data_IF_627488859994
#
_entry.id   IF_627488859994
#
_cell.length_a   1.000
_cell.length_b   1.000
_cell.length_c   1.000
_cell.angle_alpha   90.00
_cell.angle_beta   90.00
_cell.angle_gamma   90.00
#
_symmetry.space_group_name_H-M   'P 1'
#
loop_
_entity.id
_entity.type
_entity.pdbx_description
1 polymer ?
#
# COMPACT_ATOMS: atom_id res chain seq x y z
N UNK A 1 13.64 -0.97 -5.65
CA UNK A 1 12.72 -1.89 -5.72
C UNK A 1 11.20 -1.62 -4.65
N UNK A 2 10.41 -2.54 -4.46
CA UNK A 2 9.33 -1.95 -3.62
C UNK A 2 9.42 -1.48 -2.17
N UNK A 3 10.58 -1.79 -1.69
CA UNK A 3 11.04 -1.74 -0.18
C UNK A 3 12.00 0.02 -0.15
N UNK A 4 11.97 0.02 -1.20
CA UNK A 4 12.46 1.93 -1.30
C UNK A 4 11.24 2.95 -0.78
N UNK A 5 10.40 2.48 -1.14
CA UNK A 5 8.94 3.26 -1.00
C UNK A 5 8.29 3.46 0.56
N UNK A 6 8.48 5.01 0.49
CA UNK A 6 8.16 5.18 2.25
C UNK A 6 7.27 6.73 1.98
N UNK A 7 5.88 6.46 2.24
CA UNK A 7 5.21 7.45 2.65
C UNK A 7 3.43 6.65 3.59
N UNK A 8 3.61 8.33 4.10
CA UNK A 8 2.32 7.78 5.09
C UNK A 8 1.04 7.20 5.31
N UNK A 9 0.52 7.12 3.49
CA UNK A 9 -0.74 6.50 2.76
C UNK A 9 -0.25 5.23 1.85
N UNK A 10 1.23 4.84 1.99
CA UNK A 10 1.71 3.59 1.75
C UNK A 10 2.17 2.65 2.31
N UNK A 11 1.44 1.07 2.09
CA UNK A 11 1.74 0.23 3.19
C UNK A 11 3.61 -0.20 3.00
N UNK A 12 4.23 0.03 4.33
CA UNK A 12 5.89 -0.57 4.12
C UNK A 12 5.98 -1.81 3.63
N UNK A 13 6.45 -2.54 2.37
CA UNK A 13 6.78 -3.37 2.26
C UNK A 13 8.47 -3.85 2.96
N UNK A 14 8.59 -4.80 3.50
CA UNK A 14 10.02 -5.07 4.14
C UNK A 14 10.83 -6.32 3.31
N UNK A 15 9.69 -7.31 2.57
CA UNK A 15 10.29 -8.30 1.79
C UNK A 15 9.50 -9.75 1.34
N UNK A 16 10.23 -10.08 0.85
CA UNK A 16 9.60 -11.79 0.70
C UNK A 16 10.03 -12.53 1.24
N UNK A 17 9.49 -13.64 1.46
CA UNK A 17 10.06 -14.87 2.08
C UNK A 17 9.94 -16.43 1.15
N UNK A 18 10.64 -17.00 0.53
CA UNK A 18 10.78 -17.71 -0.93
C UNK A 18 10.58 -19.19 -0.43
N UNK A 19 11.14 -19.46 0.71
CA UNK A 19 11.11 -20.68 1.39
C UNK A 19 10.36 -20.97 2.26
N UNK A 20 9.07 -20.84 2.70
CA UNK A 20 7.98 -20.73 3.66
C UNK A 20 8.27 -22.58 4.15
N UNK A 21 7.66 -22.99 5.54
CA UNK A 21 7.60 -24.29 5.76
C UNK A 21 6.92 -25.21 4.68
N UNK A 22 6.22 -24.32 3.90
CA UNK A 22 5.70 -25.79 2.84
C UNK A 22 6.09 -25.32 1.31
N UNK A 23 7.23 -24.76 1.39
CA UNK A 23 7.68 -24.43 -0.23
C UNK A 23 6.64 -23.14 -0.47
N UNK A 24 6.21 -21.86 0.61
CA UNK A 24 5.22 -21.08 0.13
C UNK A 24 5.70 -19.83 0.19
N UNK A 25 5.70 -19.05 -0.79
CA UNK A 25 5.90 -17.83 -0.96
C UNK A 25 4.85 -16.94 0.10
N UNK A 26 5.68 -15.64 1.11
CA UNK A 26 5.09 -15.23 1.95
C UNK A 26 5.69 -13.71 1.41
N UNK A 27 4.94 -12.47 1.79
CA UNK A 27 5.22 -10.79 1.46
C UNK A 27 4.99 -10.72 2.79
N UNK A 28 6.37 -9.89 3.52
CA UNK A 28 6.24 -9.12 4.63
C UNK A 28 5.91 -7.65 4.40
N UNK A 29 4.91 -7.18 4.95
CA UNK A 29 4.72 -5.63 5.05
C UNK A 29 4.13 -5.43 6.77
N UNK A 30 4.00 -3.95 6.88
CA UNK A 30 3.80 -3.44 8.41
C UNK A 30 2.41 -4.14 8.58
N UNK A 31 2.10 -3.84 9.72
CA UNK A 31 0.52 -4.93 10.55
C UNK A 31 -0.58 -3.52 10.46
N UNK A 32 -1.77 -3.87 9.35
CA UNK A 32 -2.38 -3.06 9.67
C UNK A 32 -3.43 -3.12 10.78
N UNK A 33 -3.21 -3.28 12.02
CA UNK A 33 -4.31 -3.54 13.17
C UNK A 33 -6.07 -3.49 12.93
N UNK A 34 -6.51 -2.34 12.13
CA UNK A 34 -7.41 -2.42 11.56
C UNK A 34 -8.46 -2.89 10.61
N UNK A 35 -7.07 -3.44 9.88
CA UNK A 35 -7.39 -4.32 8.41
C UNK A 35 -7.65 -3.42 7.31
N UNK A 36 -8.57 -3.89 6.16
CA UNK A 36 -8.52 -3.34 5.11
C UNK A 36 -10.24 -2.17 4.85
N UNK A 37 -9.89 -1.47 4.50
CA UNK A 37 -10.96 -0.82 3.96
C UNK A 37 -12.39 -1.68 3.46
N UNK A 38 -12.05 -2.35 2.98
CA UNK A 38 -12.89 -3.42 2.57
C UNK A 38 -13.65 -3.92 3.60
N UNK A 39 -13.06 -4.48 4.69
CA UNK A 39 -13.55 -5.34 5.72
C UNK A 39 -14.22 -4.50 6.66
N UNK A 40 -13.24 -3.09 6.47
CA UNK A 40 -14.14 -1.93 7.61
C UNK A 40 -15.78 -1.88 7.01
N UNK A 41 -15.65 -1.40 5.73
CA UNK A 41 -16.98 -1.11 5.17
C UNK A 41 -18.06 -2.75 4.99
N UNK A 42 -17.49 -3.75 5.24
CA UNK A 42 -18.87 -4.81 5.28
C UNK A 42 -19.01 -5.00 6.91
N UNK A 43 -18.41 -4.07 8.20
CA UNK A 43 -19.01 -4.01 9.24
C UNK A 43 -20.34 -3.47 8.77
N UNK A 44 -22.03 -4.07 8.96
CA UNK A 44 -23.44 -3.73 8.82
C UNK A 44 -23.53 -2.69 9.86
N UNK A 45 -22.84 -2.44 10.85
CA UNK A 45 -23.45 -1.48 11.81
C UNK A 45 -22.40 0.08 12.14
N UNK A 46 -21.59 -0.05 10.84
CA UNK A 46 -20.53 0.99 10.45
C UNK A 46 -21.10 2.35 9.89
N UNK A 47 -21.48 2.99 10.78
CA UNK A 47 -21.94 4.73 10.14
C UNK A 47 -20.75 5.33 9.95
N UNK A 48 -20.10 5.58 8.42
CA UNK A 48 -18.79 6.76 8.59
C UNK A 48 -19.38 8.12 8.14
N UNK A 49 -19.44 8.91 9.17
CA UNK A 49 -19.83 10.33 8.98
C UNK A 49 -19.07 10.79 7.68
N UNK A 50 -19.11 11.80 7.22
CA UNK A 50 -18.86 12.32 5.74
C UNK A 50 -17.38 12.93 5.95
N UNK A 51 -16.73 13.31 7.18
CA UNK A 51 -15.42 14.04 7.21
C UNK A 51 -14.68 12.70 7.09
N UNK A 52 -14.80 11.51 8.14
CA UNK A 52 -13.56 10.37 7.94
C UNK A 52 -13.86 9.74 6.61
N UNK A 53 -15.23 9.92 5.34
CA UNK A 53 -15.19 9.29 4.24
C UNK A 53 -13.89 10.39 3.53
N UNK A 54 -13.79 11.98 3.43
CA UNK A 54 -13.18 12.72 2.86
C UNK A 54 -11.79 12.48 3.28
N UNK A 55 -11.50 12.01 4.78
CA UNK A 55 -10.05 11.90 4.65
C UNK A 55 -9.64 10.83 4.12
N UNK A 56 -10.47 9.43 4.25
CA UNK A 56 -9.89 8.21 3.48
C UNK A 56 -9.55 8.55 2.14
N UNK A 57 -10.43 9.14 1.75
CA UNK A 57 -10.43 9.53 0.33
C UNK A 57 -8.96 10.49 0.19
N UNK A 58 -8.62 11.44 0.76
CA UNK A 58 -7.56 12.36 0.82
C UNK A 58 -6.70 11.65 0.41
N UNK A 59 -6.33 10.36 1.72
CA UNK A 59 -5.20 9.45 2.17
C UNK A 59 -4.67 8.71 1.03
N UNK A 60 -5.46 8.16 0.06
CA UNK A 60 -6.15 7.45 -0.59
C UNK A 60 -5.29 8.41 -1.81
N UNK A 61 -5.68 9.27 -2.25
CA UNK A 61 -4.99 10.46 -3.04
C UNK A 61 -3.49 10.74 -3.09
N UNK A 62 -3.48 11.06 -1.95
CA UNK A 62 -1.88 11.16 -1.49
C UNK A 62 -1.09 10.49 -2.01
N UNK A 63 -1.37 8.74 -1.75
CA UNK A 63 -0.64 7.78 -1.45
C UNK A 63 -0.81 7.35 -2.71
N UNK A 64 -1.53 7.30 -4.01
CA UNK A 64 -1.50 7.19 -5.35
C UNK A 64 -0.83 8.15 -6.29
N UNK A 65 -0.80 9.47 -5.66
CA UNK A 65 0.30 10.51 -6.01
C UNK A 65 1.30 10.15 -6.09
N UNK A 66 1.95 10.10 -4.39
CA UNK A 66 3.26 9.02 -4.56
C UNK A 66 3.96 8.31 -5.42
N UNK A 67 2.83 7.26 -5.22
CA UNK A 67 3.46 5.85 -6.53
C UNK A 67 3.66 5.88 -7.50
N UNK A 68 2.75 7.16 -8.33
CA UNK A 68 2.65 7.46 -9.42
C UNK A 68 3.92 8.24 -9.90
N UNK A 69 4.22 9.12 -9.08
CA UNK A 69 5.82 10.23 -9.17
C UNK A 69 7.00 8.38 -9.11
N UNK A 70 6.85 7.85 -7.73
CA UNK A 70 8.03 6.95 -7.94
C UNK A 70 8.42 6.11 -9.24
N UNK A 71 6.76 5.63 -9.53
CA UNK A 71 6.78 4.95 -11.26
C UNK A 71 7.54 5.42 -12.13
N UNK A 72 6.93 6.75 -12.54
CA UNK A 72 7.89 7.69 -13.43
C UNK A 72 9.32 7.47 -13.60
N UNK A 73 9.68 8.08 -12.31
CA UNK A 73 11.06 7.49 -11.70
C UNK A 73 11.54 6.72 -12.38
N UNK A 74 11.18 5.18 -11.94
CA UNK A 74 11.62 3.77 -12.32
C UNK A 74 11.61 3.24 -13.61
N UNK A 75 10.82 4.06 -14.32
CA UNK A 75 10.51 3.46 -15.87
C UNK A 75 11.73 4.66 -16.53
N UNK A 76 11.49 5.82 -16.43
CA UNK A 76 12.63 6.73 -16.58
C UNK A 76 14.22 6.31 -16.88
N UNK A 77 14.10 5.48 -15.45
CA UNK A 77 15.66 5.11 -14.66
C UNK A 77 15.88 3.73 -15.70
N UNK A 78 14.79 2.89 -15.96
CA UNK A 78 14.92 1.58 -16.61
C UNK A 78 15.21 2.09 -18.17
N UNK A 79 14.39 3.26 -19.06
CA UNK A 79 15.02 3.71 -20.70
C UNK A 79 16.39 4.09 -20.61
N UNK A 80 16.65 4.53 -19.25
CA UNK A 80 18.57 5.01 -19.24
C UNK A 80 19.04 3.75 -19.56
N UNK A 81 18.72 2.68 -19.11
CA UNK A 81 19.73 1.67 -19.09
C UNK A 81 19.88 0.66 -20.07
N UNK A 82 19.43 1.25 -21.29
CA UNK A 82 19.95 0.72 -22.51
C UNK A 82 20.40 2.01 -23.44
#
# INVERSE_FOLDING_TARGET
>A
MLSSLHHPNVVSFYGIIRDGPDGSLATVTEFMVNGSLKQFFHKKDRIIDHRKRLIIAMDAAFGMEYLHANLRKFMLRSVQKF
#
